data_IF_836551925376
#
_entry.id   IF_836551925376
#
_cell.length_a   1.000
_cell.length_b   1.000
_cell.length_c   1.000
_cell.angle_alpha   90.00
_cell.angle_beta   90.00
_cell.angle_gamma   90.00
#
_symmetry.space_group_name_H-M   'P 1'
#
loop_
_entity.id
_entity.type
_entity.pdbx_description
1 polymer ?
#
# COMPACT_ATOMS: atom_id res chain seq x y z
N UNK A 1 13.66 -3.55 -4.52
CA UNK A 1 12.35 -3.92 -4.13
C UNK A 1 11.80 -3.72 -5.45
N UNK A 2 11.04 -4.19 -6.20
CA UNK A 2 10.45 -4.34 -7.44
C UNK A 2 9.06 -4.95 -6.87
N UNK A 3 7.81 -4.50 -7.25
CA UNK A 3 6.32 -4.83 -6.87
C UNK A 3 5.75 -4.96 -7.93
N UNK A 4 4.86 -6.42 -7.93
CA UNK A 4 4.01 -6.18 -9.12
C UNK A 4 2.48 -6.79 -8.78
N UNK A 5 1.38 -6.05 -9.57
CA UNK A 5 -0.13 -6.16 -9.17
C UNK A 5 -1.31 -6.76 -10.24
N UNK A 6 -1.78 -8.13 -9.77
CA UNK A 6 -2.93 -8.05 -10.70
C UNK A 6 -4.08 -8.33 -10.14
N UNK A 7 -4.97 -8.89 -10.58
CA UNK A 7 -6.43 -9.50 -9.91
C UNK A 7 -6.47 -10.11 -8.96
N UNK A 8 -5.32 -11.11 -8.19
CA UNK A 8 -5.52 -12.10 -7.51
C UNK A 8 -4.40 -11.75 -6.41
N UNK A 9 -2.90 -11.49 -6.65
CA UNK A 9 -2.43 -11.33 -5.79
C UNK A 9 -1.42 -10.00 -6.18
N UNK A 10 -0.38 -9.17 -5.11
CA UNK A 10 0.33 -8.51 -5.22
C UNK A 10 1.70 -9.37 -5.00
N UNK A 11 2.82 -9.36 -5.92
CA UNK A 11 4.07 -10.41 -5.38
C UNK A 11 4.74 -9.01 -5.96
N UNK A 12 6.06 -9.19 -4.67
CA UNK A 12 6.97 -8.37 -4.38
C UNK A 12 8.35 -9.43 -4.31
N UNK A 13 9.19 -8.58 -5.42
CA UNK A 13 10.44 -9.28 -6.08
C UNK A 13 11.72 -8.57 -5.15
N UNK A 14 12.35 -9.33 -4.47
CA UNK A 14 13.99 -8.94 -3.70
C UNK A 14 14.57 -9.60 -4.54
N UNK A 15 16.24 -8.57 -4.80
CA UNK A 15 17.09 -9.05 -5.55
C UNK A 15 17.94 -10.45 -5.51
N UNK A 16 17.91 -11.14 -4.47
CA UNK A 16 18.61 -12.14 -3.97
C UNK A 16 17.31 -13.19 -2.97
N UNK A 17 15.98 -12.89 -2.99
CA UNK A 17 14.91 -13.71 -2.64
C UNK A 17 13.39 -14.23 -3.26
N UNK A 18 13.51 -15.43 -3.16
CA UNK A 18 12.29 -15.81 -3.86
C UNK A 18 10.94 -14.79 -3.76
N UNK A 19 9.98 -14.65 -4.56
CA UNK A 19 9.49 -13.43 -4.76
C UNK A 19 8.28 -13.73 -3.92
N UNK A 20 7.45 -13.01 -2.69
CA UNK A 20 6.43 -13.04 -2.06
C UNK A 20 5.33 -13.15 -2.52
N UNK A 21 4.61 -13.68 -1.96
CA UNK A 21 2.95 -13.65 -2.83
C UNK A 21 1.97 -12.99 -1.80
N UNK A 22 1.30 -12.43 -1.90
CA UNK A 22 0.01 -11.80 -1.30
C UNK A 22 -0.95 -11.52 -1.80
N UNK A 23 -1.97 -12.83 -1.80
CA UNK A 23 -3.09 -13.10 -2.48
C UNK A 23 -4.24 -12.03 -1.49
N UNK A 24 -4.73 -11.01 -2.44
CA UNK A 24 -5.78 -9.93 -2.05
C UNK A 24 -6.72 -10.45 -0.66
N UNK A 25 -6.75 -11.83 -0.45
CA UNK A 25 -7.67 -12.00 0.73
C UNK A 25 -7.26 -12.58 1.80
N UNK A 26 -5.81 -12.34 1.52
CA UNK A 26 -4.85 -12.40 2.90
C UNK A 26 -4.67 -10.78 3.23
N UNK A 27 -4.77 -9.84 2.83
CA UNK A 27 -5.02 -8.61 3.23
C UNK A 27 -6.34 -8.64 4.38
N UNK A 28 -5.34 -7.89 5.37
CA UNK A 28 -6.80 -7.53 6.69
C UNK A 28 -6.81 -6.12 6.54
N UNK A 29 -5.91 -5.13 6.60
CA UNK A 29 -6.16 -3.85 6.00
C UNK A 29 -4.98 -3.03 5.01
N UNK A 30 -5.70 -1.84 4.89
CA UNK A 30 -5.15 -0.94 3.93
C UNK A 30 -4.65 0.28 4.22
N UNK A 31 -3.43 0.71 4.88
CA UNK A 31 -3.77 2.00 5.40
C UNK A 31 -2.42 3.09 4.80
N UNK A 32 -2.03 3.96 4.51
CA UNK A 32 -1.45 5.02 4.57
C UNK A 32 -0.49 6.03 5.53
N UNK A 33 0.75 6.61 5.79
CA UNK A 33 1.42 7.67 6.26
C UNK A 33 2.38 7.95 5.58
N UNK A 34 3.27 9.30 6.16
CA UNK A 34 4.22 9.88 5.58
C UNK A 34 5.07 9.86 6.98
N UNK A 35 6.40 9.70 5.79
CA UNK A 35 7.21 10.14 6.95
C UNK A 35 8.15 11.03 6.90
N UNK A 36 9.04 11.87 7.48
CA UNK A 36 10.15 12.69 7.34
C UNK A 36 11.08 12.05 6.96
N UNK A 37 11.67 12.07 6.02
CA UNK A 37 13.28 11.57 5.99
C UNK A 37 13.83 13.06 5.43
N UNK A 38 15.56 12.95 6.07
CA UNK A 38 16.19 14.07 5.99
C UNK A 38 16.38 15.20 4.78
N UNK A 39 15.69 14.26 3.94
CA UNK A 39 15.53 15.61 2.38
C UNK A 39 14.74 15.28 1.47
N UNK A 40 13.47 14.86 2.35
CA UNK A 40 12.37 14.45 1.47
C UNK A 40 11.02 14.12 2.49
N UNK A 41 10.05 13.67 2.25
CA UNK A 41 9.27 13.07 2.78
C UNK A 41 8.60 11.83 1.86
N UNK A 42 8.47 10.31 2.77
CA UNK A 42 8.21 9.31 2.05
C UNK A 42 6.95 8.92 2.32
N UNK A 43 6.31 8.78 1.65
CA UNK A 43 4.73 7.50 1.92
C UNK A 43 4.60 6.83 1.46
N UNK A 44 4.03 5.51 2.40
CA UNK A 44 3.85 4.43 2.40
C UNK A 44 2.50 4.15 2.44
N UNK A 45 2.10 2.84 1.65
CA UNK A 45 1.23 2.00 1.82
C UNK A 45 1.59 0.94 2.26
N UNK A 46 1.26 0.73 3.60
CA UNK A 46 0.91 -0.48 4.48
C UNK A 46 -0.64 -1.38 4.01
N UNK A 47 0.57 -2.81 3.71
CA UNK A 47 -1.40 -3.24 3.80
C UNK A 47 -0.68 -4.91 5.23
N UNK A 48 -1.97 -4.85 6.07
CA UNK A 48 -1.46 -5.69 7.21
C UNK A 48 -2.30 -7.06 6.88
N UNK A 49 -1.61 -8.11 7.21
CA UNK A 49 -2.18 -9.22 6.25
C UNK A 49 -2.90 -9.87 7.45
N UNK A 50 -3.74 -11.19 7.28
CA UNK A 50 -4.69 -11.69 8.30
C UNK A 50 -3.98 -12.41 9.26
N UNK A 51 -2.32 -12.88 8.98
CA UNK A 51 -2.09 -13.92 9.99
C UNK A 51 -0.98 -12.81 10.95
N UNK A 52 -0.95 -11.16 10.73
CA UNK A 52 -0.45 -10.53 11.73
C UNK A 52 1.58 -9.98 11.22
N UNK A 53 1.45 -10.09 9.81
CA UNK A 53 2.37 -9.75 8.97
C UNK A 53 1.98 -8.44 8.34
N UNK A 54 2.82 -7.82 7.56
CA UNK A 54 3.12 -6.81 6.86
C UNK A 54 3.77 -6.37 5.68
N UNK A 55 3.57 -6.12 5.08
CA UNK A 55 4.45 -5.20 3.68
C UNK A 55 3.89 -3.71 3.58
N UNK A 56 5.11 -3.07 3.17
CA UNK A 56 5.10 -1.84 3.06
C UNK A 56 5.81 -1.23 1.84
N UNK A 57 5.01 -0.76 0.48
CA UNK A 57 5.43 -0.23 -0.42
C UNK A 57 5.36 1.12 -0.33
N UNK A 58 6.59 1.87 -0.60
CA UNK A 58 6.65 3.40 -0.87
C UNK A 58 6.25 3.98 -2.24
N UNK A 59 6.13 5.58 -2.25
CA UNK A 59 5.64 6.40 -3.21
C UNK A 59 6.81 6.40 -4.48
N UNK A 60 8.42 6.16 -4.08
CA UNK A 60 9.39 6.25 -4.93
C UNK A 60 9.36 4.79 -5.92
N UNK A 61 8.30 3.94 -5.60
CA UNK A 61 8.54 2.77 -6.73
C UNK A 61 7.85 3.07 -7.78
N UNK A 62 8.64 2.28 -8.83
CA UNK A 62 8.41 2.86 -10.14
C UNK A 62 6.74 2.41 -10.18
N UNK A 63 5.93 1.68 -9.52
CA UNK A 63 5.05 0.84 -9.61
C UNK A 63 3.59 1.77 -8.84
N UNK A 64 3.82 2.28 -7.89
CA UNK A 64 2.90 3.51 -7.23
C UNK A 64 2.31 3.64 -7.95
N UNK A 65 1.72 4.88 -8.64
CA UNK A 65 0.68 4.66 -9.51
C UNK A 65 0.10 3.88 -9.84
N UNK A 66 0.39 2.74 -10.60
CA UNK A 66 -0.66 1.73 -10.82
C UNK A 66 -1.48 0.88 -9.85
N UNK A 67 -0.70 0.70 -8.29
CA UNK A 67 -1.57 0.01 -7.28
C UNK A 67 -2.06 1.35 -6.58
N UNK A 68 -1.99 2.57 -6.57
CA UNK A 68 -2.91 3.59 -6.02
C UNK A 68 -3.99 3.74 -6.93
N UNK A 69 -4.12 3.27 -8.43
CA UNK A 69 -4.94 3.54 -8.76
C UNK A 69 -5.81 2.14 -9.31
N UNK A 70 -5.47 1.10 -9.29
CA UNK A 70 -5.74 -0.13 -9.26
C UNK A 70 -6.43 -0.82 -8.03
N UNK A 71 -6.07 -0.24 -6.70
CA UNK A 71 -6.29 -0.63 -5.49
C UNK A 71 -7.85 -0.91 -5.57
N UNK A 72 -8.46 0.03 -5.61
CA UNK A 72 -10.46 -0.65 -5.45
C UNK A 72 -10.57 -1.75 -5.98
N UNK A 73 -10.07 -2.03 -7.24
CA UNK A 73 -10.71 -3.13 -7.82
C UNK A 73 -10.24 -4.31 -7.39
N UNK A 74 -9.32 -4.27 -6.64
CA UNK A 74 -8.94 -5.59 -5.61
C UNK A 74 -9.78 -5.46 -4.24
N UNK A 75 -9.31 -4.59 -3.72
CA UNK A 75 -9.87 -4.03 -2.29
C UNK A 75 -10.93 -3.16 -2.24
N UNK A 76 -12.15 -3.09 -2.21
CA UNK A 76 -13.20 -2.14 -2.10
C UNK A 76 -12.84 -1.04 -1.18
N UNK A 77 -12.84 -0.08 -0.73
CA UNK A 77 -12.18 1.47 -0.54
C UNK A 77 -12.96 1.18 0.53
N UNK A 78 -13.32 1.51 2.06
CA UNK A 78 -13.88 2.44 2.81
C UNK A 78 -14.06 3.62 3.27
N UNK A 79 -12.88 4.46 2.50
CA UNK A 79 -13.00 5.72 2.37
C UNK A 79 -13.38 6.41 1.53
N UNK A 80 -14.19 7.24 1.45
CA UNK A 80 -14.54 8.35 0.16
C UNK A 80 -13.63 9.17 -0.20
N UNK A 81 -13.45 9.24 -1.63
CA UNK A 81 -11.82 10.53 -1.94
C UNK A 81 -10.78 10.07 -1.51
N UNK A 82 -10.34 8.75 -1.10
CA UNK A 82 -8.91 8.51 -0.18
C UNK A 82 -7.99 8.79 -1.22
N UNK A 83 -7.71 8.61 -2.96
CA UNK A 83 -6.80 9.55 -3.62
C UNK A 83 -6.51 10.46 -3.43
N UNK A 84 -7.44 11.74 -3.86
CA UNK A 84 -7.29 12.81 -3.28
C UNK A 84 -6.51 13.21 -1.87
N UNK A 85 -7.14 12.29 -0.92
CA UNK A 85 -6.70 12.51 0.67
C UNK A 85 -4.93 12.13 0.99
N UNK A 86 -4.89 10.74 0.19
CA UNK A 86 -3.43 10.37 0.00
C UNK A 86 -2.25 11.63 -0.92
N UNK A 87 -2.99 12.11 -2.37
CA UNK A 87 -2.12 13.55 -2.70
C UNK A 87 -2.03 14.89 -1.77
N UNK A 88 -2.82 14.73 -1.18
CA UNK A 88 -2.75 15.95 -0.02
C UNK A 88 -2.32 15.74 1.23
N UNK A 89 -2.20 14.02 1.54
CA UNK A 89 -1.71 13.84 2.71
C UNK A 89 -0.06 14.56 3.18
N UNK A 90 -0.34 15.10 4.58
CA UNK A 90 0.67 15.78 5.44
C UNK A 90 1.56 14.49 6.83
N UNK A 91 2.72 14.87 7.01
CA UNK A 91 3.12 14.06 7.96
C UNK A 91 2.37 13.89 9.78
N UNK A 92 1.85 15.23 9.43
CA UNK A 92 1.04 15.75 10.57
C UNK A 92 -0.66 15.10 10.94
N UNK A 93 -0.81 14.64 9.32
CA UNK A 93 -2.88 14.17 9.79
C UNK A 93 -2.37 12.55 9.50
N UNK A 94 -1.61 11.97 10.38
CA UNK A 94 -1.42 10.69 10.78
C UNK A 94 -1.71 9.61 10.02
N UNK A 95 -2.51 8.47 10.40
CA UNK A 95 -2.59 7.82 9.38
C UNK A 95 -3.92 7.35 8.52
N UNK A 96 -3.71 7.74 7.04
CA UNK A 96 -5.18 7.50 6.10
C UNK A 96 -5.36 6.27 6.56
N UNK A 97 -6.71 5.82 6.93
CA UNK A 97 -7.10 4.43 6.44
C UNK A 97 -7.71 3.90 5.17
N UNK A 98 -7.19 3.38 4.63
CA UNK A 98 -8.50 2.91 2.88
C UNK A 98 -9.50 1.75 2.89
N UNK A 99 -8.75 0.42 3.66
CA UNK A 99 -9.70 -0.35 3.55
C UNK A 99 -9.17 -1.42 5.31
N UNK A 100 -10.67 -1.62 5.64
CA UNK A 100 -10.39 -2.72 6.83
C UNK A 100 -11.36 -4.06 6.59
N UNK A 101 -10.98 -5.49 6.17
CA UNK A 101 -11.66 -6.42 6.24
C UNK A 101 -12.80 -6.91 7.18
N UNK A 102 -14.17 -6.81 7.09
CA UNK A 102 -15.36 -7.02 7.57
C UNK A 102 -15.46 -8.59 8.14
#
# INVERSE_FOLDING_TARGET
MIFTVDSQQISIHYEHAEPVQIDWDEVYSVSYYKIDCIEYEMGYLVFDLVFGEFIEINDSDQNWEKIVNDLEKYLPSQTSDWRHSLHSWSIDDGILYLYEKV
#
